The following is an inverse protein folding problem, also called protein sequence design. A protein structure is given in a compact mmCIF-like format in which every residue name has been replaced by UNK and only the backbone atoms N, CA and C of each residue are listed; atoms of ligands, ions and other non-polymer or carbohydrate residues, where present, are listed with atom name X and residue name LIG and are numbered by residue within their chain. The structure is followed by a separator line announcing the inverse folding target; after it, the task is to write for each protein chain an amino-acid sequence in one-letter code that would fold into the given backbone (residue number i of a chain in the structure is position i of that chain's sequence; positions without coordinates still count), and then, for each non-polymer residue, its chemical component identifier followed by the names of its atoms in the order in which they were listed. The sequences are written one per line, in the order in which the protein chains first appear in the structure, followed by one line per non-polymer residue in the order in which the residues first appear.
data_IF_124823183968
#
_entry.id   IF_124823183968
#
_cell.length_a   1.000
_cell.length_b   1.000
_cell.length_c   1.000
_cell.angle_alpha   90.00
_cell.angle_beta   90.00
_cell.angle_gamma   90.00
#
_symmetry.space_group_name_H-M   'P 1'
#
loop_
_entity.id
_entity.type
_entity.pdbx_description
1 polymer ?
#
# COMPACT_ATOMS: atom_id res chain seq x y z
N UNK A 1 -11.35 11.24 13.47
CA UNK A 1 -10.93 12.46 13.62
C UNK A 1 -11.68 12.75 14.71
N UNK A 2 -13.24 12.80 15.36
CA UNK A 2 -13.46 13.12 16.41
C UNK A 2 -13.13 12.18 17.72
N UNK A 3 -12.94 11.06 17.47
CA UNK A 3 -11.80 10.62 18.51
C UNK A 3 -10.67 10.97 19.30
N UNK A 4 -9.80 11.42 18.39
CA UNK A 4 -8.67 12.17 18.71
C UNK A 4 -8.84 13.76 19.11
N UNK A 5 -10.11 14.50 19.16
CA UNK A 5 -10.44 15.63 19.57
C UNK A 5 -10.86 15.13 20.91
N UNK A 6 -11.50 14.28 21.15
CA UNK A 6 -12.19 13.90 22.48
C UNK A 6 -10.86 13.68 23.18
N UNK A 7 -10.07 12.37 22.87
CA UNK A 7 -8.83 12.23 23.97
C UNK A 7 -8.09 13.32 24.31
N UNK A 8 -7.98 14.48 23.31
CA UNK A 8 -7.04 15.51 23.83
C UNK A 8 -8.04 16.11 24.40
N UNK A 9 -8.93 16.70 24.61
CA UNK A 9 -10.28 17.37 25.77
C UNK A 9 -10.40 16.96 26.71
N UNK A 10 -10.22 15.39 26.90
CA UNK A 10 -9.84 14.62 28.20
C UNK A 10 -8.96 14.56 28.95
N UNK A 11 -7.73 14.91 28.25
CA UNK A 11 -6.18 15.28 28.86
C UNK A 11 -5.94 13.61 29.26
N UNK A 12 -6.16 12.68 27.99
CA UNK A 12 -5.83 11.56 27.86
C UNK A 12 -4.16 11.61 27.79
N UNK A 13 -3.31 10.02 28.23
CA UNK A 13 -1.88 10.04 27.94
C UNK A 13 -1.86 10.53 26.45
N UNK A 14 -0.12 11.18 26.12
CA UNK A 14 0.62 11.65 24.90
C UNK A 14 0.85 9.89 24.04
N UNK A 15 0.79 8.80 24.64
CA UNK A 15 0.97 7.43 24.25
C UNK A 15 0.14 7.05 23.13
N UNK A 16 -1.34 7.39 24.14
CA UNK A 16 -3.23 6.79 23.82
C UNK A 16 -3.27 7.80 22.57
N UNK A 17 -3.11 9.22 22.52
CA UNK A 17 -2.88 9.99 21.11
C UNK A 17 -2.06 9.87 20.30
N UNK A 18 -1.30 9.53 20.69
CA UNK A 18 -0.10 9.28 19.60
C UNK A 18 -0.32 7.75 18.64
N UNK A 19 -1.05 6.74 19.31
CA UNK A 19 -1.32 5.86 19.10
C UNK A 19 -3.11 5.76 18.20
N UNK A 20 -4.13 6.47 18.52
CA UNK A 20 -4.86 6.74 17.93
C UNK A 20 -4.40 7.27 16.50
N UNK A 21 -3.53 8.38 16.28
CA UNK A 21 -3.10 9.42 15.40
C UNK A 21 -2.81 8.44 14.50
N UNK A 22 -1.90 7.32 14.29
CA UNK A 22 -0.53 6.37 13.90
C UNK A 22 -2.04 5.46 13.39
N UNK A 23 -2.72 5.16 13.65
CA UNK A 23 -4.12 4.07 13.27
C UNK A 23 -4.96 5.23 12.59
N UNK A 24 -5.37 6.08 12.47
CA UNK A 24 -5.97 6.89 11.86
C UNK A 24 -5.25 7.41 10.22
N UNK A 25 -3.63 7.54 10.58
CA UNK A 25 -2.78 7.46 9.31
C UNK A 25 -2.88 6.62 8.24
N UNK A 26 -2.40 4.91 9.08
CA UNK A 26 -2.54 3.90 8.56
C UNK A 26 -3.75 3.48 7.51
N UNK A 27 -4.85 3.47 8.30
CA UNK A 27 -5.85 3.51 7.67
C UNK A 27 -6.19 3.91 6.24
N UNK A 28 -5.93 5.81 6.46
CA UNK A 28 -5.77 6.41 5.21
C UNK A 28 -4.41 6.27 4.19
N UNK A 29 -3.60 6.03 4.55
CA UNK A 29 -2.26 5.55 3.69
C UNK A 29 -2.99 3.74 2.94
N UNK A 30 -3.48 3.20 3.64
CA UNK A 30 -4.42 1.79 3.22
C UNK A 30 -4.95 2.29 1.92
N UNK A 31 -6.23 2.96 2.32
CA UNK A 31 -7.31 3.86 1.47
C UNK A 31 -6.53 4.45 0.62
N UNK A 32 -5.39 4.75 0.38
CA UNK A 32 -4.50 5.41 -0.71
C UNK A 32 -3.76 4.59 -1.58
N UNK A 33 -2.97 3.95 -0.82
CA UNK A 33 -2.62 2.51 -1.73
C UNK A 33 -3.43 1.45 -2.72
N UNK A 34 -4.40 1.24 -2.22
CA UNK A 34 -5.85 0.43 -2.38
C UNK A 34 -6.60 1.45 -3.99
N UNK A 35 -6.42 2.64 -3.51
CA UNK A 35 -6.82 3.14 -4.69
C UNK A 35 -5.93 3.53 -5.95
N UNK A 36 -4.33 3.08 -5.99
CA UNK A 36 -4.01 2.90 -6.56
C UNK A 36 -3.50 1.46 -7.38
N UNK A 37 -4.09 0.69 -6.92
CA UNK A 37 -3.10 -0.82 -6.83
C UNK A 37 -3.96 -1.21 -8.37
N UNK A 38 -5.20 -0.48 -8.95
CA UNK A 38 -5.19 -0.76 -9.84
C UNK A 38 -4.76 0.12 -11.09
N UNK A 39 -4.20 1.32 -11.05
CA UNK A 39 -3.10 2.16 -11.89
C UNK A 39 -2.06 1.70 -12.13
N UNK A 40 -1.53 0.88 -11.05
CA UNK A 40 0.21 0.66 -10.81
C UNK A 40 -0.20 -0.56 -11.59
N UNK A 41 -0.91 -1.56 -11.42
CA UNK A 41 -1.21 -2.71 -12.17
C UNK A 41 -1.16 -2.85 -14.04
N UNK A 42 -1.56 -1.96 -14.46
CA UNK A 42 -2.56 -1.38 -15.71
C UNK A 42 -0.52 -0.84 -15.89
N UNK A 43 0.09 0.05 -15.64
CA UNK A 43 1.36 0.95 -15.56
C UNK A 43 2.33 -0.32 -15.69
N UNK A 44 2.40 -1.17 -15.04
CA UNK A 44 2.94 -2.27 -15.20
C UNK A 44 3.00 -3.68 -15.70
N UNK A 45 1.99 -4.01 -16.19
CA UNK A 45 1.87 -5.55 -16.99
C UNK A 45 0.27 -5.05 -18.32
N UNK A 46 0.09 -4.01 -18.44
CA UNK A 46 -0.85 -3.36 -19.38
C UNK A 46 0.07 -2.77 -20.64
N UNK A 47 1.28 -2.10 -20.03
CA UNK A 47 1.90 -1.91 -20.97
C UNK A 47 2.68 -2.51 -22.04
N UNK A 48 2.54 -2.05 -23.91
CA UNK A 48 2.71 -2.61 -24.35
C UNK A 48 4.24 -3.15 -24.97
N UNK A 49 4.79 -4.05 -24.15
CA UNK A 49 6.79 -4.56 -23.90
C UNK A 49 7.00 -4.06 -25.36
N UNK A 50 7.77 -2.90 -25.63
CA UNK A 50 8.51 -2.97 -26.26
C UNK A 50 10.13 -3.58 -25.58
N UNK A 51 10.16 -5.00 -26.19
CA UNK A 51 10.97 -5.97 -25.88
C UNK A 51 10.83 -6.44 -25.28
N UNK A 52 9.87 -8.01 -25.27
CA UNK A 52 9.28 -8.95 -24.97
C UNK A 52 11.20 -9.33 -25.38
N UNK A 53 11.68 -9.50 -24.26
CA UNK A 53 13.10 -10.48 -24.16
C UNK A 53 12.58 -12.05 -24.31
N UNK A 54 12.35 -13.18 -25.55
CA UNK A 54 11.76 -14.67 -25.40
C UNK A 54 12.90 -14.97 -24.52
N UNK A 55 13.16 -14.76 -23.32
CA UNK A 55 13.81 -16.02 -22.50
C UNK A 55 13.11 -17.31 -22.68
N UNK A 56 13.50 -17.94 -23.77
CA UNK A 56 13.58 -19.16 -23.93
C UNK A 56 13.59 -20.18 -22.64
N UNK A 57 12.65 -20.80 -22.06
CA UNK A 57 12.73 -21.72 -20.96
C UNK A 57 13.83 -22.62 -21.48
N UNK A 58 15.00 -22.89 -21.46
CA UNK A 58 15.60 -24.14 -21.77
C UNK A 58 15.46 -25.09 -20.28
N UNK A 59 14.39 -26.01 -20.91
CA UNK A 59 14.21 -27.26 -20.45
C UNK A 59 15.40 -27.93 -20.26
N UNK A 60 16.50 -28.12 -19.59
CA UNK A 60 17.30 -29.03 -19.50
C UNK A 60 16.42 -30.97 -19.09
N UNK A 61 16.67 -31.01 -20.47
CA UNK A 61 16.05 -31.92 -21.33
C UNK A 61 17.39 -32.51 -21.17
N UNK A 62 18.47 -33.09 -20.47
CA UNK A 62 19.60 -34.09 -21.44
C UNK A 62 19.67 -35.05 -19.99
N UNK A 63 19.96 -36.34 -20.29
CA UNK A 63 19.74 -37.59 -19.64
C UNK A 63 20.33 -37.92 -18.50
#
# INVERSE_FOLDING_TARGET
MNEIIDLIATDASAADISDKIKDALYSKATEKIESQRSDVAVSMFDSPTEDEVTAELETSEDE
#
